data_IF_742853475900
#
_entry.id   IF_742853475900
#
_cell.length_a   1.000
_cell.length_b   1.000
_cell.length_c   1.000
_cell.angle_alpha   90.00
_cell.angle_beta   90.00
_cell.angle_gamma   90.00
#
_symmetry.space_group_name_H-M   'P 1'
#
loop_
_entity.id
_entity.type
_entity.pdbx_description
1 polymer ?
#
# COMPACT_ATOMS: atom_id res chain seq x y z
N UNK A 1 -26.19 16.63 -32.87
CA UNK A 1 -25.30 15.81 -33.42
C UNK A 1 -24.01 15.68 -33.25
N UNK A 2 -24.05 15.34 -32.06
CA UNK A 2 -22.33 15.34 -32.18
C UNK A 2 -21.97 14.04 -31.51
N UNK A 3 -21.10 13.23 -32.49
CA UNK A 3 -21.25 11.78 -32.21
C UNK A 3 -19.87 11.49 -31.25
N UNK A 4 -20.25 10.81 -29.63
CA UNK A 4 -19.58 10.08 -29.02
C UNK A 4 -18.48 9.09 -29.78
N UNK A 5 -17.47 9.90 -29.89
CA UNK A 5 -16.56 8.46 -30.47
C UNK A 5 -16.16 7.93 -29.42
N UNK A 6 -16.84 6.20 -29.47
CA UNK A 6 -16.89 5.24 -28.16
C UNK A 6 -15.41 4.56 -29.15
N UNK A 7 -14.35 4.49 -27.86
CA UNK A 7 -12.94 3.81 -27.66
C UNK A 7 -13.24 2.29 -28.22
N UNK A 8 -13.11 1.89 -29.49
CA UNK A 8 -13.08 0.45 -29.95
C UNK A 8 -12.74 -0.14 -29.12
N UNK A 9 -13.28 -1.82 -28.44
CA UNK A 9 -12.48 -2.67 -28.19
C UNK A 9 -11.48 -3.30 -27.97
N UNK A 10 -10.25 -2.38 -27.27
CA UNK A 10 -9.06 -2.31 -27.20
C UNK A 10 -8.65 -3.95 -27.59
N UNK A 11 -7.55 -4.63 -28.25
CA UNK A 11 -7.33 -6.09 -28.75
C UNK A 11 -6.86 -6.46 -27.20
N UNK A 12 -7.02 -7.87 -26.48
CA UNK A 12 -6.78 -8.05 -25.28
C UNK A 12 -4.97 -7.88 -25.02
N UNK A 13 -4.17 -8.63 -25.83
CA UNK A 13 -2.86 -7.99 -26.15
C UNK A 13 -2.70 -6.55 -26.02
N UNK A 14 -2.80 -5.63 -26.58
CA UNK A 14 -2.89 -4.26 -26.77
C UNK A 14 -2.93 -3.75 -24.84
N UNK A 15 -4.29 -4.35 -24.50
CA UNK A 15 -4.97 -4.15 -22.49
C UNK A 15 -3.35 -4.50 -21.43
N UNK A 16 -2.90 -5.68 -22.02
CA UNK A 16 -2.11 -6.31 -21.44
C UNK A 16 -0.66 -5.68 -21.68
N UNK A 17 -0.03 -5.04 -22.75
CA UNK A 17 1.02 -4.81 -23.18
C UNK A 17 1.17 -3.30 -22.18
N UNK A 18 -0.52 -2.70 -22.24
CA UNK A 18 -0.13 -1.28 -21.87
C UNK A 18 -0.24 -1.47 -19.70
N UNK A 19 -0.99 -2.59 -19.48
CA UNK A 19 -0.88 -2.87 -17.71
C UNK A 19 0.63 -3.54 -17.36
N UNK A 20 1.39 -4.36 -18.01
CA UNK A 20 2.39 -4.73 -18.14
C UNK A 20 3.72 -3.33 -18.01
N UNK A 21 3.35 -2.65 -18.85
CA UNK A 21 4.27 -1.80 -19.32
C UNK A 21 4.19 0.21 -18.12
N UNK A 22 2.91 -0.12 -17.52
CA UNK A 22 2.44 0.81 -16.52
C UNK A 22 3.05 -0.18 -15.53
N UNK A 23 3.27 -1.23 -15.13
CA UNK A 23 3.49 -2.33 -14.01
C UNK A 23 5.08 -1.78 -13.99
N UNK A 24 5.68 -1.88 -15.34
CA UNK A 24 7.39 -1.96 -15.59
C UNK A 24 8.08 -0.77 -15.32
N UNK A 25 7.38 0.38 -15.60
CA UNK A 25 7.14 1.70 -15.55
C UNK A 25 7.20 2.16 -13.70
N UNK A 26 6.47 2.20 -12.84
CA UNK A 26 6.59 1.89 -11.65
C UNK A 26 7.61 1.54 -10.84
N UNK A 27 7.84 0.15 -11.07
CA UNK A 27 9.44 -0.41 -10.81
C UNK A 27 10.44 0.46 -10.79
N UNK A 28 10.63 0.41 -12.41
CA UNK A 28 11.94 0.98 -12.34
C UNK A 28 11.49 2.50 -11.60
N UNK A 29 10.64 3.34 -11.85
CA UNK A 29 10.86 4.68 -10.90
C UNK A 29 11.03 4.17 -9.51
N UNK A 30 10.43 3.47 -8.85
CA UNK A 30 10.33 3.11 -7.67
C UNK A 30 12.00 2.83 -6.81
N UNK A 31 12.94 1.72 -8.16
CA UNK A 31 13.66 1.96 -7.73
C UNK A 31 15.07 2.52 -8.04
N UNK A 32 15.01 3.67 -9.31
CA UNK A 32 15.61 5.01 -9.08
C UNK A 32 15.55 5.50 -8.26
N UNK A 33 14.33 6.24 -7.53
CA UNK A 33 14.00 7.04 -6.46
C UNK A 33 14.96 6.50 -5.23
N UNK A 34 14.75 5.40 -4.45
CA UNK A 34 15.46 4.36 -3.83
C UNK A 34 17.10 4.25 -3.96
N UNK A 35 17.61 3.95 -5.39
CA UNK A 35 18.81 4.32 -5.35
C UNK A 35 19.98 5.74 -5.72
N UNK A 36 18.65 6.92 -6.46
CA UNK A 36 19.45 7.88 -6.28
C UNK A 36 19.62 9.00 -5.16
N UNK A 37 18.38 8.26 -3.96
CA UNK A 37 18.37 9.11 -2.74
C UNK A 37 19.52 8.33 -1.84
N UNK A 38 19.95 6.86 -1.91
CA UNK A 38 21.09 6.70 -1.32
C UNK A 38 21.88 7.10 -1.96
N UNK A 39 21.96 7.15 -3.29
CA UNK A 39 23.44 7.74 -4.02
C UNK A 39 23.87 9.63 -3.56
N UNK A 40 22.38 10.35 -3.09
CA UNK A 40 22.66 11.57 -3.00
C UNK A 40 23.09 12.00 -1.40
N UNK A 41 22.39 11.01 -0.77
CA UNK A 41 22.50 11.14 0.60
C UNK A 41 23.78 10.11 1.23
N UNK A 42 24.59 9.21 0.41
CA UNK A 42 25.75 8.22 0.71
C UNK A 42 27.09 8.91 0.22
N UNK A 43 26.74 9.26 -0.84
CA UNK A 43 28.13 9.27 -2.57
C UNK A 43 28.17 10.32 -2.48
N UNK A 44 27.24 11.39 -3.17
CA UNK A 44 27.36 12.28 -3.73
C UNK A 44 27.59 13.90 -3.17
N UNK A 45 27.70 13.83 -1.65
CA UNK A 45 28.11 14.40 -0.87
C UNK A 45 27.26 15.87 -0.17
N UNK A 46 25.71 15.09 -0.33
CA UNK A 46 24.73 15.87 0.33
C UNK A 46 23.70 14.71 1.51
N UNK A 47 24.47 14.72 2.78
CA UNK A 47 23.85 13.89 3.55
C UNK A 47 23.09 14.30 4.55
N UNK A 48 21.79 14.81 3.91
CA UNK A 48 20.97 15.64 4.54
C UNK A 48 19.55 15.24 3.88
N UNK A 49 19.20 14.33 4.76
CA UNK A 49 17.52 13.57 4.29
C UNK A 49 16.37 14.26 4.41
N UNK A 50 16.35 14.92 5.31
CA UNK A 50 14.89 16.45 5.64
C UNK A 50 15.05 16.63 4.25
N UNK A 51 15.95 17.88 4.21
CA UNK A 51 16.34 18.83 3.26
C UNK A 51 15.91 18.17 1.74
N UNK A 52 16.12 16.94 1.25
CA UNK A 52 16.39 16.28 0.21
C UNK A 52 14.91 15.59 0.14
N UNK A 53 14.14 15.09 1.00
CA UNK A 53 12.89 15.04 1.32
C UNK A 53 11.42 16.02 1.18
N UNK A 54 12.16 16.98 2.09
CA UNK A 54 11.34 18.55 1.76
C UNK A 54 11.13 19.06 0.18
N UNK A 55 12.21 19.25 -0.41
CA UNK A 55 12.12 19.28 -1.63
C UNK A 55 11.41 18.03 -2.56
N UNK A 56 11.49 17.25 -2.42
CA UNK A 56 10.76 16.19 -3.05
C UNK A 56 8.93 16.55 -2.92
N UNK A 57 8.54 16.85 -1.72
CA UNK A 57 6.96 17.15 -1.34
C UNK A 57 6.78 18.43 -1.37
N UNK A 58 7.88 19.46 -1.46
CA UNK A 58 7.48 21.32 -2.41
C UNK A 58 7.72 20.82 -3.36
N UNK A 59 8.58 20.11 -4.30
CA UNK A 59 8.38 19.60 -5.55
C UNK A 59 6.54 19.10 -6.12
N UNK A 60 6.49 18.35 -5.74
CA UNK A 60 5.50 17.58 -5.93
C UNK A 60 4.09 18.11 -5.08
N UNK A 61 4.33 18.88 -4.15
CA UNK A 61 2.89 20.13 -4.20
C UNK A 61 2.56 20.64 -4.84
N UNK A 62 3.83 21.47 -5.61
CA UNK A 62 3.29 22.33 -6.33
C UNK A 62 3.00 21.87 -7.78
N UNK A 63 3.58 20.93 -8.27
CA UNK A 63 3.33 20.56 -9.58
C UNK A 63 1.28 19.67 -9.20
N UNK A 64 1.30 19.45 -8.27
CA UNK A 64 -0.16 18.75 -8.16
C UNK A 64 -1.20 20.23 -8.02
N UNK A 65 -0.55 21.07 -7.50
CA UNK A 65 -1.73 22.03 -7.78
C UNK A 65 -1.60 22.64 -8.78
N UNK A 66 -0.64 22.64 -9.61
CA UNK A 66 -0.74 22.99 -11.01
C UNK A 66 -1.41 22.29 -11.91
N UNK A 67 -1.86 21.21 -11.72
CA UNK A 67 -2.23 20.17 -12.86
C UNK A 67 -3.75 19.88 -12.44
N UNK A 68 -3.81 20.51 -11.07
CA UNK A 68 -5.01 20.86 -10.93
C UNK A 68 -6.05 22.36 -11.28
N UNK A 69 -5.16 22.92 -11.10
CA UNK A 69 -5.59 24.71 -11.38
C UNK A 69 -5.59 24.52 -13.06
N UNK A 70 -4.94 23.64 -13.68
CA UNK A 70 -5.30 23.69 -15.39
C UNK A 70 -5.59 22.59 -15.80
N UNK A 71 -6.61 22.01 -14.98
CA UNK A 71 -7.83 20.99 -14.67
C UNK A 71 -7.51 19.99 -15.70
N UNK A 72 -6.09 19.56 -15.33
CA UNK A 72 -6.05 18.06 -16.39
C UNK A 72 -6.30 16.64 -15.28
N UNK A 73 -6.41 17.99 -14.17
CA UNK A 73 -6.89 16.31 -12.47
C UNK A 73 -7.85 16.81 -12.44
N UNK A 74 -8.45 15.77 -11.76
CA UNK A 74 -9.68 16.29 -10.27
C UNK A 74 -9.31 16.41 -9.08
N UNK A 75 -9.11 17.63 -7.91
CA UNK A 75 -9.49 17.10 -6.75
C UNK A 75 -10.29 16.70 -6.09
N UNK A 76 -10.08 15.70 -5.01
CA UNK A 76 -11.44 15.45 -4.42
C UNK A 76 -11.86 16.71 -3.20
N UNK A 77 -12.79 17.55 -3.12
CA UNK A 77 -13.24 18.64 -2.03
C UNK A 77 -12.87 18.48 -0.75
N UNK A 78 -12.03 18.60 0.19
CA UNK A 78 -12.39 18.08 1.31
C UNK A 78 -12.57 19.20 2.09
N UNK A 79 -13.51 19.02 3.58
CA UNK A 79 -14.02 20.10 4.24
C UNK A 79 -12.64 20.68 5.25
N UNK A 80 -12.34 21.72 5.84
CA UNK A 80 -11.62 22.44 6.68
C UNK A 80 -11.46 21.18 7.93
N UNK A 81 -12.30 20.96 8.11
CA UNK A 81 -12.60 20.10 9.51
C UNK A 81 -11.83 18.71 9.48
N UNK A 82 -12.40 18.03 8.10
CA UNK A 82 -11.51 17.00 7.40
C UNK A 82 -9.91 16.90 7.39
N UNK A 83 -9.45 17.66 6.77
CA UNK A 83 -8.30 18.11 6.96
C UNK A 83 -7.59 18.66 7.70
N UNK A 84 -8.24 19.34 8.93
CA UNK A 84 -7.41 19.00 10.37
C UNK A 84 -7.22 17.50 11.33
N UNK A 85 -8.57 17.43 10.97
CA UNK A 85 -8.95 15.86 11.58
C UNK A 85 -8.47 14.72 10.97
N UNK A 86 -7.88 14.77 9.78
CA UNK A 86 -7.56 13.48 9.07
C UNK A 86 -6.27 13.59 8.46
N UNK A 87 -6.29 14.74 7.46
CA UNK A 87 -5.33 14.92 6.26
C UNK A 87 -3.88 15.47 7.05
N UNK A 88 -4.33 16.47 8.37
CA UNK A 88 -2.93 17.17 8.99
C UNK A 88 -1.83 15.42 9.83
N UNK A 89 -2.96 14.89 10.48
CA UNK A 89 -2.43 13.55 11.17
C UNK A 89 -1.59 12.61 9.57
N UNK A 90 -2.42 12.46 8.98
CA UNK A 90 -1.43 11.65 7.73
C UNK A 90 -0.66 12.47 7.47
N UNK A 91 -0.21 13.51 7.36
CA UNK A 91 0.92 14.40 6.54
C UNK A 91 2.23 14.44 7.78
N UNK A 92 1.41 14.56 8.81
CA UNK A 92 2.82 14.40 10.03
C UNK A 92 3.63 13.11 10.15
N UNK A 93 2.35 11.74 9.99
CA UNK A 93 3.17 10.66 9.73
C UNK A 93 4.01 10.18 8.51
N UNK A 94 3.00 10.86 7.57
CA UNK A 94 4.03 11.02 6.05
C UNK A 94 5.43 11.47 6.37
N UNK A 95 5.77 12.53 6.87
CA UNK A 95 6.49 13.17 7.01
C UNK A 95 8.04 12.33 7.84
N UNK A 96 7.08 11.79 9.00
CA UNK A 96 7.70 10.98 9.76
C UNK A 96 8.48 9.69 9.09
N UNK A 97 7.66 9.18 8.20
CA UNK A 97 8.39 8.26 7.71
C UNK A 97 9.66 8.55 6.59
N UNK A 98 8.82 9.35 5.61
CA UNK A 98 10.39 10.30 4.86
C UNK A 98 11.31 10.33 5.71
N UNK A 99 11.37 11.11 6.52
CA UNK A 99 12.52 11.42 7.20
C UNK A 99 13.55 10.41 7.65
N UNK A 100 12.28 9.53 8.68
CA UNK A 100 13.04 8.29 9.50
C UNK A 100 13.70 7.08 8.32
N UNK A 101 13.08 7.04 7.00
CA UNK A 101 13.61 5.99 6.19
C UNK A 101 14.64 6.53 5.29
N UNK A 102 14.60 7.67 5.03
CA UNK A 102 16.30 8.26 4.42
C UNK A 102 16.70 8.56 5.02
N UNK A 103 17.05 8.98 6.16
CA UNK A 103 17.86 9.00 7.55
C UNK A 103 18.83 7.37 7.62
N UNK A 104 17.93 6.70 7.53
CA UNK A 104 18.48 4.80 7.18
C UNK A 104 19.38 4.93 5.99
N UNK A 105 19.35 5.43 4.95
CA UNK A 105 20.34 5.38 4.12
C UNK A 105 21.28 5.64 4.40
N UNK A 106 21.83 6.64 5.60
CA UNK A 106 22.85 7.10 6.01
C UNK A 106 23.94 6.24 6.79
N UNK A 107 22.72 4.80 7.29
CA UNK A 107 23.52 3.85 8.07
C UNK A 107 23.73 2.85 7.57
N UNK A 108 22.67 2.46 7.12
CA UNK A 108 22.25 0.54 6.58
C UNK A 108 22.44 0.79 4.90
N UNK A 109 22.87 -0.58 4.38
CA UNK A 109 22.83 -0.76 2.99
C UNK A 109 20.95 -0.83 2.99
N UNK A 110 21.23 -0.44 1.05
CA UNK A 110 19.59 -0.03 0.88
C UNK A 110 19.03 -1.87 0.48
N UNK A 111 19.83 -3.00 0.27
CA UNK A 111 19.58 -4.54 0.76
C UNK A 111 18.95 -4.74 2.06
N UNK A 112 19.64 -4.10 2.80
CA UNK A 112 19.14 -4.56 4.04
C UNK A 112 17.95 -3.72 4.59
N UNK A 113 17.47 -2.18 3.73
CA UNK A 113 16.21 -1.58 3.95
C UNK A 113 15.40 -2.14 3.46
N UNK A 114 15.65 -2.88 2.68
CA UNK A 114 14.47 -3.39 2.02
C UNK A 114 13.79 -4.87 2.79
N UNK A 115 14.82 -5.19 3.69
CA UNK A 115 14.39 -6.50 3.94
C UNK A 115 13.77 -6.19 5.19
N UNK A 116 14.30 -5.18 5.81
CA UNK A 116 14.09 -5.11 7.17
C UNK A 116 12.28 -4.18 6.77
N UNK A 117 12.02 -3.61 5.43
CA UNK A 117 10.97 -3.55 5.09
C UNK A 117 9.60 -4.30 5.21
N UNK A 118 10.15 -5.89 4.66
CA UNK A 118 9.07 -6.93 4.83
C UNK A 118 8.67 -7.42 6.46
N UNK A 119 9.03 -6.14 7.23
CA UNK A 119 8.02 -6.39 7.99
C UNK A 119 7.02 -5.63 8.82
N UNK A 120 6.88 -4.67 7.24
CA UNK A 120 5.44 -3.78 7.18
C UNK A 120 3.96 -4.61 7.28
N UNK A 121 3.61 -5.52 6.64
CA UNK A 121 2.73 -6.63 6.55
C UNK A 121 2.39 -6.64 8.15
N UNK A 122 2.97 -7.33 8.82
CA UNK A 122 3.15 -7.34 10.54
C UNK A 122 2.94 -6.37 11.46
N UNK A 123 3.30 -5.22 10.75
CA UNK A 123 3.38 -3.74 11.94
C UNK A 123 1.74 -2.74 11.40
N UNK A 124 1.49 -3.24 10.01
CA UNK A 124 0.02 -2.49 9.42
C UNK A 124 -1.01 -3.59 10.05
N UNK A 125 -0.43 -4.76 9.87
CA UNK A 125 -1.57 -5.78 11.01
C UNK A 125 -2.09 -5.26 12.55
N UNK A 126 -0.84 -5.18 13.29
CA UNK A 126 -0.83 -5.16 14.86
C UNK A 126 -1.54 -3.29 15.02
N UNK A 127 -1.09 -2.51 14.10
CA UNK A 127 -1.64 -1.23 13.98
C UNK A 127 -3.24 -1.07 13.46
N UNK A 128 -3.56 -2.14 12.81
CA UNK A 128 -4.60 -2.14 11.57
C UNK A 128 -6.02 -2.85 13.41
N UNK A 129 -5.12 -3.98 13.82
CA UNK A 129 -6.49 -3.98 14.89
C UNK A 129 -6.87 -3.66 16.29
N UNK A 130 -5.44 -2.46 16.00
CA UNK A 130 -5.50 -0.90 17.33
C UNK A 130 -6.66 -0.27 16.85
N UNK A 131 -7.00 0.13 15.72
CA UNK A 131 -7.57 0.91 15.05
C UNK A 131 -9.28 0.74 14.43
N UNK A 132 -9.01 -1.32 15.10
CA UNK A 132 -10.28 -1.53 14.45
C UNK A 132 -10.35 -1.48 12.82
N UNK A 133 -9.35 -1.81 12.12
CA UNK A 133 -9.86 -2.16 11.06
C UNK A 133 -9.25 -3.45 10.63
N UNK A 134 -8.79 -3.73 10.93
CA UNK A 134 -8.55 -5.24 11.07
C UNK A 134 -8.67 -6.31 11.52
N UNK A 135 -9.58 -7.56 11.48
CA UNK A 135 -10.05 -8.18 12.57
C UNK A 135 -8.79 -9.39 13.36
N UNK A 136 -8.36 -8.99 14.78
CA UNK A 136 -7.20 -9.96 15.33
C UNK A 136 -7.79 -11.64 15.25
N UNK A 137 -6.88 -12.31 14.58
CA UNK A 137 -6.87 -13.81 14.59
C UNK A 137 -5.46 -14.25 14.86
N UNK A 138 -5.56 -15.25 15.70
CA UNK A 138 -4.36 -16.16 16.50
C UNK A 138 -3.65 -16.55 15.65
N UNK A 139 -4.16 -16.99 14.23
CA UNK A 139 -3.61 -18.21 13.06
C UNK A 139 -2.94 -16.15 12.03
N UNK A 140 -3.53 -15.25 12.53
CA UNK A 140 -2.73 -14.30 11.19
C UNK A 140 -1.78 -13.68 12.61
N UNK A 141 -1.89 -13.76 13.75
CA UNK A 141 -0.76 -13.21 14.34
C UNK A 141 0.65 -14.32 14.75
N UNK A 142 0.22 -15.52 14.03
CA UNK A 142 1.09 -16.17 14.29
C UNK A 142 1.95 -16.49 13.05
N UNK A 143 0.94 -16.47 11.86
CA UNK A 143 2.44 -16.11 10.74
C UNK A 143 2.68 -14.63 10.62
N UNK A 144 2.71 -13.47 11.42
CA UNK A 144 3.32 -12.24 11.44
C UNK A 144 4.09 -12.50 12.35
N UNK A 145 4.29 -13.06 13.05
CA UNK A 145 5.53 -13.84 14.23
C UNK A 145 6.73 -14.25 13.37
N UNK A 146 5.76 -15.24 12.76
CA UNK A 146 7.04 -16.42 11.77
C UNK A 146 7.94 -15.23 10.78
N UNK A 147 7.11 -13.58 10.27
CA UNK A 147 7.70 -12.91 9.53
C UNK A 147 8.76 -12.07 10.12
N UNK A 148 8.39 -11.86 11.10
CA UNK A 148 9.61 -11.27 12.30
C UNK A 148 10.50 -12.41 12.77
N UNK A 149 10.76 -13.61 12.64
CA UNK A 149 11.38 -14.11 12.75
C UNK A 149 12.66 -14.74 11.77
N UNK A 150 11.85 -14.58 10.86
CA UNK A 150 12.80 -14.59 9.52
C UNK A 150 13.51 -13.31 9.09
N UNK A 151 13.24 -11.84 9.58
CA UNK A 151 13.66 -11.20 9.19
C UNK A 151 14.94 -10.61 10.67
N UNK A 152 14.48 -11.30 12.01
CA UNK A 152 15.77 -10.99 12.45
C UNK A 152 16.87 -12.11 12.89
N UNK A 153 16.43 -12.97 11.66
CA UNK A 153 17.61 -14.16 11.16
C UNK A 153 18.40 -13.64 10.07
N UNK A 154 17.65 -12.92 8.90
CA UNK A 154 18.57 -11.84 8.26
C UNK A 154 19.40 -11.05 8.48
N UNK A 155 18.64 -10.15 9.38
CA UNK A 155 19.45 -9.27 10.33
C UNK A 155 20.45 -9.43 11.13
N UNK A 156 20.37 -10.78 11.43
CA UNK A 156 21.73 -11.32 12.44
C UNK A 156 23.13 -11.58 11.40
N UNK A 157 22.67 -11.87 9.88
CA UNK A 157 23.11 -11.87 9.07
C UNK A 157 23.65 -10.97 8.17
N UNK A 158 23.57 -9.45 8.64
CA UNK A 158 24.07 -7.79 8.06
C UNK A 158 25.36 -7.77 8.79
N UNK A 159 25.97 -7.53 7.28
CA UNK A 159 27.74 -7.44 8.24
C UNK A 159 28.46 -6.22 8.08
N UNK A 160 26.96 -4.88 7.86
CA UNK A 160 26.65 -3.73 8.54
C UNK A 160 25.67 -3.06 9.13
N UNK A 161 25.59 -4.09 10.31
CA UNK A 161 24.91 -3.70 11.22
C UNK A 161 24.66 -2.80 12.18
N UNK A 162 24.16 -1.80 11.67
CA UNK A 162 23.77 -0.10 12.35
C UNK A 162 22.67 -0.04 13.56
N UNK A 163 23.05 -0.07 14.88
CA UNK A 163 21.54 -0.26 15.63
C UNK A 163 20.52 1.32 15.27
N UNK A 164 21.56 2.67 15.15
CA UNK A 164 20.83 3.76 14.74
C UNK A 164 20.07 3.38 13.67
N UNK A 165 20.37 2.94 12.81
CA UNK A 165 19.94 2.94 11.45
C UNK A 165 18.89 2.00 11.13
N UNK A 166 19.17 0.83 12.04
CA UNK A 166 17.33 -0.25 12.49
C UNK A 166 16.59 0.44 13.22
N UNK A 167 17.18 1.38 14.79
CA UNK A 167 15.99 2.31 15.10
C UNK A 167 15.12 3.20 13.94
N UNK A 168 16.02 4.06 13.35
CA UNK A 168 15.36 4.61 11.78
C UNK A 168 14.18 4.04 11.53
N UNK A 169 14.95 2.82 10.77
CA UNK A 169 13.76 2.34 9.55
C UNK A 169 12.49 1.35 10.45
N UNK A 170 12.62 1.23 11.37
CA UNK A 170 11.79 0.34 12.38
C UNK A 170 10.56 1.82 12.68
N UNK A 171 11.56 2.75 13.12
CA UNK A 171 10.20 4.39 13.13
C UNK A 171 9.21 4.62 11.97
N UNK A 172 10.47 4.35 10.73
CA UNK A 172 9.69 4.43 9.56
C UNK A 172 8.98 3.43 9.00
N UNK A 173 8.85 1.95 9.51
CA UNK A 173 7.86 1.33 9.19
C UNK A 173 6.77 1.27 10.42
N UNK A 174 6.68 1.72 11.33
CA UNK A 174 5.41 2.40 12.20
C UNK A 174 5.10 4.03 11.91
N UNK A 175 5.62 4.38 11.45
CA UNK A 175 4.75 5.56 11.03
C UNK A 175 4.49 5.69 9.63
N UNK A 176 4.59 4.74 8.92
CA UNK A 176 4.18 4.17 7.43
C UNK A 176 2.96 3.87 7.44
N UNK A 177 3.06 2.57 8.43
CA UNK A 177 1.97 1.35 8.79
C UNK A 177 0.62 2.40 9.75
N UNK A 178 0.80 3.36 10.37
CA UNK A 178 -0.14 4.36 10.75
C UNK A 178 -1.08 4.93 10.09
N UNK A 179 0.12 5.35 9.21
CA UNK A 179 -0.43 6.37 8.29
C UNK A 179 -1.59 5.24 6.96
N UNK A 180 -0.97 4.54 6.71
CA UNK A 180 -1.46 3.26 5.74
C UNK A 180 -3.06 3.20 6.06
N UNK A 181 -2.94 2.61 7.57
CA UNK A 181 -4.42 2.42 8.49
C UNK A 181 -5.18 3.90 8.46
N UNK A 182 -4.80 5.18 8.98
CA UNK A 182 -5.48 6.21 8.76
C UNK A 182 -6.21 6.40 7.02
N UNK A 183 -5.38 6.69 6.38
CA UNK A 183 -5.70 6.38 5.24
C UNK A 183 -6.93 5.37 5.14
N UNK A 184 -6.79 4.32 5.41
CA UNK A 184 -7.77 3.14 5.01
C UNK A 184 -8.66 3.82 5.83
N UNK A 185 -9.02 4.51 7.15
CA UNK A 185 -9.58 4.95 7.81
C UNK A 185 -10.59 5.78 7.19
N UNK A 186 -9.69 6.76 6.45
CA UNK A 186 -10.43 7.58 5.90
C UNK A 186 -10.92 7.36 4.54
N UNK A 187 -10.80 6.85 3.45
CA UNK A 187 -11.20 6.10 2.43
C UNK A 187 -12.61 5.23 2.54
N UNK A 188 -12.42 4.26 3.35
CA UNK A 188 -13.65 2.88 4.19
C UNK A 188 -14.48 3.38 4.94
N UNK A 189 -14.24 4.38 5.88
CA UNK A 189 -15.09 4.49 7.29
C UNK A 189 -16.01 6.21 6.94
N UNK A 190 -14.80 7.18 6.57
CA UNK A 190 -15.44 8.31 5.77
C UNK A 190 -16.23 8.30 4.37
N UNK A 191 -15.70 7.71 3.37
CA UNK A 191 -16.32 7.27 2.23
C UNK A 191 -15.87 7.85 0.86
N UNK A 192 -14.69 8.86 2.29
CA UNK A 192 -13.91 9.67 0.37
C UNK A 192 -13.57 8.86 -0.59
N UNK A 193 -13.10 9.29 -1.59
CA UNK A 193 -12.31 9.00 -2.53
C UNK A 193 -11.39 9.41 -2.89
N UNK A 194 -10.20 9.09 -2.64
CA UNK A 194 -9.12 9.83 -3.18
C UNK A 194 -8.71 9.62 -4.46
N UNK A 195 -8.07 9.97 -5.39
CA UNK A 195 -7.24 9.20 -6.47
C UNK A 195 -6.11 9.85 -6.40
N UNK A 196 -4.55 9.42 -6.70
CA UNK A 196 -3.78 9.66 -6.44
C UNK A 196 -2.77 11.02 -6.28
N UNK A 197 -3.74 12.27 -7.63
CA UNK A 197 -3.38 13.22 -7.49
C UNK A 197 -3.77 13.94 -6.25
N UNK A 198 -4.87 13.93 -5.99
CA UNK A 198 -5.96 14.29 -4.69
C UNK A 198 -4.87 13.87 -3.44
N UNK A 199 -4.95 12.53 -3.47
CA UNK A 199 -4.15 12.08 -2.50
C UNK A 199 -2.68 13.06 -2.25
N UNK A 200 -1.87 13.38 -3.08
CA UNK A 200 -0.92 14.04 -3.23
C UNK A 200 -0.97 15.61 -3.20
N UNK A 201 -2.04 16.13 -3.58
CA UNK A 201 -2.62 17.69 -3.50
C UNK A 201 -2.85 17.59 -1.94
N UNK A 202 -3.39 16.98 -1.46
CA UNK A 202 -4.32 17.05 0.05
C UNK A 202 -3.09 16.93 1.16
N UNK A 203 -2.42 15.68 0.78
CA UNK A 203 -0.95 15.31 1.57
C UNK A 203 -0.07 15.76 1.65
N UNK A 204 0.50 16.19 0.18
CA UNK A 204 2.15 16.71 0.23
C UNK A 204 2.60 18.03 0.60
N UNK A 205 1.45 19.14 0.49
CA UNK A 205 1.66 19.99 1.57
C UNK A 205 1.58 20.13 2.87
N UNK A 206 0.86 19.48 3.55
CA UNK A 206 0.84 19.21 4.76
C UNK A 206 2.44 18.34 5.49
N UNK A 207 2.81 17.47 4.91
CA UNK A 207 3.89 16.67 4.91
C UNK A 207 5.36 17.60 4.56
N UNK A 208 5.41 18.73 3.32
CA UNK A 208 6.01 19.32 3.45
C UNK A 208 6.21 20.32 4.52
N UNK A 209 4.99 21.08 5.21
CA UNK A 209 5.22 21.81 6.11
C UNK A 209 5.83 21.07 7.93
N UNK A 210 5.19 20.10 7.95
CA UNK A 210 6.18 19.01 9.14
C UNK A 210 7.53 18.92 8.82
N UNK A 211 8.08 18.63 7.32
CA UNK A 211 9.54 18.34 7.25
C UNK A 211 10.23 19.57 7.14
N UNK A 212 9.57 20.50 6.53
CA UNK A 212 10.39 22.33 6.71
C UNK A 212 10.93 22.70 7.96
N UNK A 213 9.81 22.33 9.22
CA UNK A 213 10.42 22.91 10.34
C UNK A 213 11.63 22.02 11.39
N UNK A 214 11.32 20.53 11.19
CA UNK A 214 12.81 19.84 11.43
C UNK A 214 14.36 20.58 10.47
N UNK A 215 13.79 20.16 9.00
CA UNK A 215 14.72 21.05 8.29
C UNK A 215 15.15 22.25 8.71
N UNK A 216 14.46 22.92 8.95
CA UNK A 216 15.14 24.89 9.51
C UNK A 216 15.79 24.80 11.01
N UNK A 217 15.50 23.66 11.94
CA UNK A 217 15.91 24.02 13.03
C UNK A 217 17.66 22.80 13.23
N UNK A 218 17.43 21.64 12.29
CA UNK A 218 18.62 20.44 12.28
C UNK A 218 19.51 20.49 10.96
N UNK A 219 19.00 20.69 10.15
CA UNK A 219 20.07 20.63 8.49
C UNK A 219 20.27 21.76 7.99
N UNK A 220 19.35 22.80 7.99
CA UNK A 220 19.83 24.27 7.14
C UNK A 220 20.83 25.04 7.77
N UNK A 221 20.91 24.66 9.36
CA UNK A 221 22.16 25.61 9.95
C UNK A 221 23.55 24.66 9.35
N UNK A 222 23.51 23.48 9.61
CA UNK A 222 24.64 22.64 9.00
C UNK A 222 24.99 22.33 7.48
N UNK A 223 24.16 22.46 6.95
CA UNK A 223 23.95 22.85 5.30
C UNK A 223 24.77 24.15 4.90
N UNK A 224 24.54 25.57 5.53
CA UNK A 224 25.37 26.80 5.73
C UNK A 224 26.46 26.47 6.39
N UNK A 225 26.66 25.79 7.18
CA UNK A 225 28.18 26.32 7.72
C UNK A 225 28.99 24.91 7.06
N UNK A 226 28.27 24.08 6.19
CA UNK A 226 29.35 23.04 5.63
C UNK A 226 30.01 23.78 4.50
N UNK A 227 31.53 23.52 4.22
CA UNK A 227 32.21 24.30 3.53
C UNK A 227 32.10 23.18 2.24
N UNK A 228 32.20 22.05 2.54
CA UNK A 228 32.01 20.78 1.43
C UNK A 228 30.96 20.44 0.89
N UNK A 229 29.85 21.01 1.25
CA UNK A 229 28.14 20.47 0.63
C UNK A 229 27.86 20.30 -0.81
N UNK A 230 28.29 19.11 -1.35
CA UNK A 230 28.08 19.37 -2.87
C UNK A 230 26.24 19.61 -3.21
N UNK A 231 25.46 20.56 -3.53
CA UNK A 231 24.69 21.18 -3.72
C UNK A 231 25.01 21.09 -5.23
N UNK A 232 24.43 19.42 -5.63
CA UNK A 232 23.84 19.16 -6.93
C UNK A 232 22.61 19.79 -7.25
N UNK A 233 22.23 21.11 -7.77
CA UNK A 233 20.86 21.41 -7.91
C UNK A 233 19.84 20.79 -9.15
N UNK A 234 20.44 20.34 -10.34
CA UNK A 234 20.22 19.21 -11.12
C UNK A 234 20.05 17.87 -10.44
N UNK A 235 20.84 17.10 -9.96
CA UNK A 235 20.29 16.33 -9.61
C UNK A 235 19.23 15.86 -8.47
N UNK A 236 19.32 17.29 -7.31
CA UNK A 236 18.35 17.26 -6.30
C UNK A 236 16.70 17.72 -7.26
N UNK A 237 16.63 18.27 -8.10
CA UNK A 237 15.63 18.49 -8.74
C UNK A 237 15.05 17.46 -9.50
N UNK A 238 15.76 16.67 -10.25
CA UNK A 238 15.81 15.53 -11.31
C UNK A 238 15.41 14.22 -10.18
N UNK A 239 16.01 14.35 -9.08
CA UNK A 239 15.43 13.21 -8.15
C UNK A 239 13.82 13.50 -7.51
N UNK A 240 13.38 14.90 -7.21
CA UNK A 240 12.36 15.03 -6.94
C UNK A 240 11.06 14.81 -8.22
N UNK A 241 11.54 14.78 -9.56
CA UNK A 241 11.01 14.91 -10.51
C UNK A 241 10.47 13.15 -10.75
N UNK A 242 11.69 12.27 -10.33
CA UNK A 242 11.38 11.17 -10.63
C UNK A 242 10.53 10.46 -9.15
N UNK A 243 10.04 11.24 -7.85
CA UNK A 243 9.75 11.10 -6.99
C UNK A 243 8.31 11.41 -7.47
N UNK A 244 7.97 12.73 -8.28
CA UNK A 244 6.45 12.69 -8.62
C UNK A 244 6.10 12.07 -9.83
N UNK A 245 7.11 11.83 -10.43
CA UNK A 245 6.65 10.40 -11.58
C UNK A 245 6.30 9.00 -10.83
N UNK A 246 7.11 8.75 -10.46
CA UNK A 246 6.44 7.31 -8.86
C UNK A 246 5.05 7.91 -8.56
N UNK A 247 4.41 8.94 -8.11
CA UNK A 247 3.46 8.88 -7.45
C UNK A 247 2.25 9.20 -8.58
N UNK A 248 2.82 9.42 -9.63
CA UNK A 248 1.62 9.41 -11.05
C UNK A 248 1.65 7.87 -11.93
N UNK A 249 2.70 7.67 -11.33
CA UNK A 249 2.50 6.02 -12.33
C UNK A 249 1.79 4.70 -11.22
N UNK A 250 1.59 5.34 -10.06
CA UNK A 250 0.73 4.67 -8.86
C UNK A 250 -0.94 4.60 -9.57
N UNK A 251 -1.22 6.15 -9.50
CA UNK A 251 -2.47 6.31 -10.10
C UNK A 251 -2.72 5.42 -11.51
N UNK A 252 -1.66 5.54 -12.71
CA UNK A 252 -1.97 5.11 -13.98
C UNK A 252 -2.21 3.56 -13.67
N UNK A 253 -1.56 2.98 -12.68
CA UNK A 253 -1.17 1.69 -12.17
C UNK A 253 -2.76 1.16 -11.59
N UNK A 254 -3.02 1.90 -10.77
CA UNK A 254 -4.18 1.33 -10.12
C UNK A 254 -5.45 1.50 -11.00
N UNK A 255 -5.31 1.91 -11.97
CA UNK A 255 -6.92 2.03 -12.97
C UNK A 255 -6.68 0.61 -13.80
N UNK A 256 -5.57 0.23 -13.63
CA UNK A 256 -5.43 -0.85 -14.74
C UNK A 256 -4.83 -2.27 -14.44
N UNK A 257 -4.91 -2.14 -13.08
CA UNK A 257 -4.80 -3.54 -12.42
C UNK A 257 -5.02 -3.90 -11.50
N UNK A 258 -5.44 -4.47 -10.66
CA UNK A 258 -5.83 -5.49 -9.35
C UNK A 258 -5.51 -5.43 -8.61
N UNK A 259 -5.88 -5.12 -7.05
CA UNK A 259 -4.78 -4.94 -5.78
C UNK A 259 -3.96 -6.20 -5.77
N UNK A 260 -4.77 -7.97 -6.15
CA UNK A 260 -3.65 -8.63 -6.08
C UNK A 260 -2.22 -8.37 -6.79
N UNK A 261 -2.59 -7.98 -8.07
CA UNK A 261 -1.25 -8.13 -9.12
C UNK A 261 -0.69 -6.66 -8.36
N UNK A 262 -1.16 -5.60 -8.07
CA UNK A 262 0.16 -4.87 -7.24
C UNK A 262 1.03 -5.27 -6.39
N UNK A 263 0.11 -6.34 -5.20
CA UNK A 263 1.01 -6.59 -4.36
C UNK A 263 1.98 -7.86 -4.83
N UNK A 264 2.11 -8.55 -6.32
CA UNK A 264 2.93 -9.53 -6.29
C UNK A 264 3.84 -8.56 -7.08
N UNK A 265 3.25 -7.79 -7.91
CA UNK A 265 4.38 -6.48 -8.39
C UNK A 265 5.06 -6.06 -7.27
N UNK A 266 4.73 -5.78 -6.39
CA UNK A 266 5.47 -5.13 -5.14
C UNK A 266 6.46 -6.14 -4.55
N UNK A 267 6.41 -7.37 -4.38
CA UNK A 267 7.39 -8.06 -4.32
C UNK A 267 8.08 -8.38 -5.40
N UNK A 268 8.15 -8.22 -6.36
CA UNK A 268 9.43 -8.97 -7.32
C UNK A 268 9.73 -7.53 -7.45
N UNK A 269 9.47 -6.05 -7.38
CA UNK A 269 10.07 -4.86 -7.28
C UNK A 269 11.18 -4.64 -5.96
N UNK A 270 10.98 -5.36 -4.75
CA UNK A 270 11.32 -5.61 -3.59
C UNK A 270 12.74 -6.37 -3.94
N UNK A 271 12.68 -7.63 -4.68
CA UNK A 271 13.46 -8.41 -4.75
C UNK A 271 14.44 -8.10 -6.10
N UNK A 272 14.28 -7.29 -6.97
CA UNK A 272 14.89 -6.59 -8.17
C UNK A 272 15.54 -5.60 -7.46
N UNK A 273 15.58 -4.84 -6.53
CA UNK A 273 15.96 -3.61 -5.64
C UNK A 273 17.07 -3.91 -5.21
N UNK A 274 16.60 -5.10 -4.42
CA UNK A 274 17.82 -5.97 -3.66
C UNK A 274 18.86 -6.55 -4.66
N UNK A 275 18.48 -6.43 -5.58
CA UNK A 275 19.69 -7.48 -6.51
C UNK A 275 20.61 -6.37 -7.36
N UNK A 276 19.89 -5.18 -7.40
CA UNK A 276 20.36 -4.00 -8.12
C UNK A 276 20.77 -3.29 -6.95
N UNK A 277 20.59 -3.23 -5.76
CA UNK A 277 21.52 -2.23 -4.78
C UNK A 277 22.56 -3.15 -4.72
N UNK A 278 23.10 -4.69 -4.24
CA UNK A 278 23.68 -5.68 -4.60
C UNK A 278 24.98 -4.70 -6.02
N UNK A 279 24.30 -5.07 -7.21
CA UNK A 279 25.29 -4.96 -8.26
C UNK A 279 25.71 -3.19 -8.18
N UNK A 280 25.10 -2.49 -7.59
CA UNK A 280 25.69 -1.03 -7.73
C UNK A 280 26.33 -0.58 -6.83
N UNK A 281 26.15 -0.61 -5.67
CA UNK A 281 26.84 -0.37 -4.25
C UNK A 281 27.61 -1.17 -3.61
N UNK A 282 27.87 -2.61 -4.58
CA UNK A 282 28.88 -3.97 -3.96
C UNK A 282 28.55 -4.03 -2.55
N UNK A 283 27.30 -3.99 -1.91
CA UNK A 283 27.02 -4.38 -0.52
C UNK A 283 26.79 -5.99 -0.25
N UNK A 284 27.48 -7.05 -0.01
CA UNK A 284 27.02 -8.41 0.02
C UNK A 284 26.48 -8.55 0.80
N UNK A 285 25.38 -9.65 0.44
CA UNK A 285 23.91 -10.10 1.12
C UNK A 285 24.46 -11.49 1.51
N UNK A 286 24.80 -11.48 2.54
CA UNK A 286 25.11 -13.01 3.12
C UNK A 286 23.90 -14.42 2.70
N UNK A 287 24.26 -15.41 2.43
CA UNK A 287 23.62 -16.50 2.54
C UNK A 287 22.67 -16.41 3.79
N UNK A 288 22.81 -16.36 5.14
CA UNK A 288 21.90 -16.27 6.04
C UNK A 288 21.16 -15.07 5.92
N UNK A 289 21.27 -13.90 5.29
CA UNK A 289 20.43 -12.48 4.88
C UNK A 289 19.02 -13.17 4.09
N UNK A 290 19.69 -13.67 3.10
CA UNK A 290 18.90 -14.41 2.06
C UNK A 290 18.12 -15.59 2.98
N UNK A 291 18.06 -16.46 3.37
CA UNK A 291 17.70 -17.52 4.30
C UNK A 291 16.68 -17.06 4.80
N UNK A 292 16.89 -15.96 6.03
CA UNK A 292 15.93 -15.29 6.26
C UNK A 292 14.90 -14.58 5.96
N UNK A 293 15.05 -14.03 4.89
CA UNK A 293 14.44 -13.10 3.88
C UNK A 293 13.58 -13.69 3.74
N UNK A 294 13.84 -15.05 2.73
CA UNK A 294 13.34 -16.39 2.34
C UNK A 294 12.10 -16.95 3.05
N UNK A 295 12.08 -17.10 4.60
CA UNK A 295 11.33 -17.22 5.63
C UNK A 295 10.53 -16.28 5.50
N UNK A 296 11.09 -15.10 5.80
CA UNK A 296 9.77 -13.61 5.82
C UNK A 296 9.04 -13.65 4.66
N UNK A 297 9.35 -13.78 3.52
CA UNK A 297 8.70 -13.77 2.47
C UNK A 297 7.72 -14.46 2.49
N UNK A 298 8.24 -15.99 2.29
CA UNK A 298 7.12 -16.61 2.34
C UNK A 298 6.07 -16.84 3.49
N UNK A 299 5.85 -16.23 4.43
CA UNK A 299 5.07 -15.83 5.96
C UNK A 299 4.07 -15.08 4.88
N UNK A 300 4.82 -13.78 4.05
CA UNK A 300 3.78 -12.64 4.02
C UNK A 300 3.08 -13.13 2.39
N UNK A 301 3.94 -14.07 1.62
CA UNK A 301 2.98 -14.78 0.95
C UNK A 301 1.66 -15.54 1.07
N UNK A 302 1.88 -16.51 2.38
CA UNK A 302 0.88 -17.00 3.04
C UNK A 302 -0.25 -16.53 3.73
N UNK A 303 0.38 -15.08 4.44
CA UNK A 303 -0.90 -14.23 4.68
C UNK A 303 -1.72 -13.47 3.54
N UNK A 304 -1.34 -12.91 2.80
CA UNK A 304 -1.95 -12.35 1.21
C UNK A 304 -2.90 -13.38 0.94
N UNK A 305 -2.04 -14.90 0.93
CA UNK A 305 -3.22 -15.82 0.39
C UNK A 305 -4.46 -15.71 1.29
N UNK A 306 -4.33 -16.38 2.62
CA UNK A 306 -5.19 -15.98 3.41
C UNK A 306 -5.96 -15.57 3.06
N UNK A 307 -6.00 -13.97 3.42
CA UNK A 307 -6.73 -12.66 3.38
C UNK A 307 -7.35 -12.62 1.92
N UNK A 308 -6.68 -13.30 0.66
CA UNK A 308 -7.55 -12.87 -0.10
C UNK A 308 -8.60 -14.21 -0.14
N UNK A 309 -7.92 -15.15 -0.13
CA UNK A 309 -8.75 -16.73 0.27
C UNK A 309 -10.04 -15.95 0.93
N UNK A 310 -10.30 -15.25 2.15
CA UNK A 310 -11.02 -14.89 3.02
C UNK A 310 -12.03 -14.10 2.01
N UNK A 311 -11.80 -13.05 1.31
CA UNK A 311 -12.08 -12.14 0.32
C UNK A 311 -13.31 -12.57 -0.19
N UNK A 312 -12.61 -14.59 -1.21
CA UNK A 312 -13.21 -15.01 -2.35
C UNK A 312 -14.14 -15.39 -1.15
N UNK A 313 -14.27 -16.44 -0.40
CA UNK A 313 -15.46 -16.98 0.26
C UNK A 313 -16.74 -15.67 0.81
N UNK A 314 -15.95 -14.65 1.39
CA UNK A 314 -16.91 -13.75 1.71
C UNK A 314 -17.97 -13.38 0.39
N UNK A 315 -17.42 -13.14 -0.81
CA UNK A 315 -17.84 -12.59 -1.66
C UNK A 315 -18.82 -13.50 -2.86
N UNK A 316 -18.35 -14.58 -2.51
CA UNK A 316 -19.95 -15.59 -3.23
C UNK A 316 -20.72 -15.66 -2.47
N UNK A 317 -21.90 -15.69 -3.22
CA UNK A 317 -23.62 -15.50 -2.94
C UNK A 317 -23.66 -16.84 -2.49
N UNK A 318 -24.67 -16.58 -1.44
CA UNK A 318 -25.46 -17.24 -0.83
C UNK A 318 -26.24 -18.04 -1.10
N UNK A 319 -25.73 -19.28 -2.20
CA UNK A 319 -27.02 -19.58 -3.06
C UNK A 319 -27.09 -21.45 -2.14
N UNK A 320 -26.26 -21.99 -1.19
CA UNK A 320 -26.79 -23.05 -0.06
C UNK A 320 -27.59 -23.10 0.68
N UNK A 321 -28.79 -21.60 1.15
CA UNK A 321 -29.24 -21.78 1.83
C UNK A 321 -30.83 -21.58 1.63
N UNK A 322 -30.93 -22.66 0.30
CA UNK A 322 -32.67 -22.49 0.50
C UNK A 322 -32.96 -24.13 -0.59
N UNK A 323 -32.41 -24.98 -0.40
CA UNK A 323 -32.18 -26.27 -1.08
C UNK A 323 -32.62 -27.52 0.12
N UNK A 324 -33.02 -26.83 1.37
CA UNK A 324 -33.08 -28.14 2.01
C UNK A 324 -34.57 -27.84 3.52
N UNK A 325 -35.53 -27.17 2.65
CA UNK A 325 -37.05 -27.12 3.23
C UNK A 325 -37.81 -27.31 2.10
N UNK A 326 -38.10 -28.53 1.36
CA UNK A 326 -38.92 -29.29 0.46
C UNK A 326 -38.90 -30.72 0.64
N UNK A 327 -39.06 -31.24 1.99
CA UNK A 327 -39.73 -32.56 1.88
C UNK A 327 -41.40 -32.36 1.45
N UNK A 328 -41.32 -33.41 0.26
CA UNK A 328 -43.27 -33.11 -0.29
C UNK A 328 -43.89 -33.55 0.95
N UNK A 329 -44.42 -32.97 1.51
CA UNK A 329 -45.63 -32.94 2.45
C UNK A 329 -46.80 -33.27 1.59
N UNK A 330 -47.07 -35.20 1.32
CA UNK A 330 -47.61 -36.21 0.96
C UNK A 330 -49.39 -35.35 1.17
N UNK A 331 -50.11 -35.70 -0.47
CA UNK A 331 -51.79 -35.71 -0.01
C UNK A 331 -52.47 -35.67 0.99
N UNK A 332 -53.16 -34.47 1.33
CA UNK A 332 -54.13 -34.13 2.50
C UNK A 332 -55.28 -33.35 2.20
N UNK A 333 -55.56 -33.28 0.48
CA UNK A 333 -56.60 -32.11 0.25
C UNK A 333 -57.65 -32.76 -0.57
N UNK A 334 -57.79 -34.14 -1.00
CA UNK A 334 -58.95 -35.01 -2.09
C UNK A 334 -59.73 -35.96 -1.24
N UNK A 335 -59.65 -35.92 0.17
CA UNK A 335 -60.73 -36.38 1.02
C UNK A 335 -61.82 -36.06 1.92
N UNK A 336 -62.08 -35.00 1.82
CA UNK A 336 -63.40 -34.22 2.63
C UNK A 336 -64.45 -34.57 1.97
N UNK A 337 -64.45 -34.19 0.26
CA UNK A 337 -65.81 -34.40 -0.48
C UNK A 337 -66.35 -35.80 -0.95
N UNK A 338 -65.28 -37.09 -0.65
CA UNK A 338 -65.85 -37.97 -0.89
C UNK A 338 -67.05 -38.75 0.02
N UNK A 339 -66.54 -38.33 1.23
CA UNK A 339 -66.66 -38.66 2.81
C UNK A 339 -68.67 -38.52 2.90
N UNK A 340 -68.70 -37.45 2.87
CA UNK A 340 -70.44 -36.58 3.11
C UNK A 340 -71.30 -37.17 1.85
N UNK A 341 -70.42 -37.74 0.85
CA UNK A 341 -71.61 -38.17 -0.26
C UNK A 341 -72.22 -39.94 -0.11
N UNK A 342 -70.92 -40.35 0.92
CA UNK A 342 -71.17 -41.81 0.87
C UNK A 342 -72.12 -42.44 2.53
N UNK A 343 -72.11 -41.19 3.16
CA UNK A 343 -73.48 -41.34 4.01
C UNK A 343 -74.83 -40.61 4.17
N UNK A 344 -74.56 -40.02 3.27
CA UNK A 344 -76.71 -39.68 2.90
C UNK A 344 -77.39 -40.87 2.11
N UNK A 345 -76.45 -41.95 1.35
CA UNK A 345 -77.19 -42.52 0.44
C UNK A 345 -77.57 -43.75 0.79
N UNK A 346 -77.32 -44.17 2.52
CA UNK A 346 -77.26 -45.43 3.39
C UNK A 346 -78.81 -45.41 3.78
N UNK A 347 -79.08 -44.07 4.60
CA UNK A 347 -80.42 -44.09 5.15
C UNK A 347 -81.36 -43.58 3.98
N UNK A 348 -81.84 -44.55 2.92
CA UNK A 348 -82.73 -44.63 1.93
C UNK A 348 -83.26 -45.72 1.21
N UNK A 349 -83.72 -46.83 2.20
CA UNK A 349 -83.85 -48.56 1.80
C UNK A 349 -84.29 -49.07 2.57
N UNK A 350 -85.36 -48.65 3.15
CA UNK A 350 -86.11 -49.88 4.17
C UNK A 350 -87.74 -49.74 3.52
N UNK A 351 -87.54 -50.32 2.68
CA UNK A 351 -88.65 -51.16 2.35
C UNK A 351 -88.73 -52.24 1.14
#
# INVERSE_FOLDING_TARGET
MGEARGSGPQSLGMQLAIQYGCMALWIFLSASVILVNKYILSVAGFPYPIALTCIHMGFGSVLAFVIVKLGLAEATPISADMYISSILPIGLLFAGTLWTSNSAYLYLSVSFIQILKATTPLVVFVVGCGFGTEKFTLNSLANMVVVGVGIAIASYGELLFVVIGVVLQCSSILCESTRLTLVQVLLQKRGVKLNPVSTLYHIAPACFVFLFLPFTYIELPKIVSDPDVNIDVPLLFGSAGIAFALNMSVFLLIGKTSALTMNIAGVVKDWLLIGLSVAIFGNAVTPIQLFGYGISFLGVCYYNYQKISAMKTSSAPSSRASDKEHAPSGNGEERVEERDNLLSKNDRGEK
#
